data_IF_530413633874
#
_entry.id   IF_530413633874
#
_cell.length_a   1.000
_cell.length_b   1.000
_cell.length_c   1.000
_cell.angle_alpha   90.00
_cell.angle_beta   90.00
_cell.angle_gamma   90.00
#
_symmetry.space_group_name_H-M   'P 1'
#
loop_
_entity.id
_entity.type
_entity.pdbx_description
1 polymer ?
#
# COMPACT_ATOMS: atom_id res chain seq x y z
N UNK A 1 -16.11 -4.56 -8.24
CA UNK A 1 -15.37 -5.60 -9.07
C UNK A 1 -14.10 -6.13 -8.61
N UNK A 2 -12.63 -5.12 -8.76
CA UNK A 2 -11.99 -5.42 -8.25
C UNK A 2 -11.90 -6.49 -7.06
N UNK A 3 -11.90 -5.98 -5.85
CA UNK A 3 -12.00 -6.95 -4.65
C UNK A 3 -13.02 -7.83 -4.70
N UNK A 4 -14.14 -7.92 -5.76
CA UNK A 4 -14.38 -9.62 -5.82
C UNK A 4 -13.59 -10.03 -6.84
N UNK A 5 -13.12 -10.09 -7.87
CA UNK A 5 -12.03 -10.71 -8.20
C UNK A 5 -11.01 -11.80 -7.66
N UNK A 6 -10.41 -10.58 -7.07
CA UNK A 6 -9.07 -10.75 -6.34
C UNK A 6 -9.42 -11.52 -5.29
N UNK A 7 -10.76 -11.79 -4.25
CA UNK A 7 -11.41 -13.10 -3.51
C UNK A 7 -11.62 -13.78 -4.11
N UNK A 8 -12.45 -14.05 -5.28
CA UNK A 8 -12.50 -15.43 -6.27
C UNK A 8 -11.33 -15.82 -6.70
N UNK A 9 -10.12 -15.39 -7.73
CA UNK A 9 -9.44 -15.84 -7.22
C UNK A 9 -8.13 -16.10 -6.40
N UNK A 10 -8.28 -15.75 -4.76
CA UNK A 10 -7.46 -15.91 -4.12
C UNK A 10 -7.48 -17.30 -3.76
N UNK A 11 -6.70 -17.75 -2.88
CA UNK A 11 -6.34 -18.99 -2.15
C UNK A 11 -6.29 -18.96 -0.42
N UNK A 12 -7.06 -17.88 0.24
CA UNK A 12 -7.49 -17.39 1.25
C UNK A 12 -8.08 -18.23 2.17
N UNK A 13 -7.51 -19.21 3.30
CA UNK A 13 -8.34 -19.98 3.62
C UNK A 13 -9.23 -19.36 4.67
N UNK A 14 -9.01 -18.09 5.45
CA UNK A 14 -9.96 -17.15 6.53
C UNK A 14 -9.56 -15.85 6.47
N UNK A 15 -10.02 -14.63 6.28
CA UNK A 15 -9.91 -13.31 5.90
C UNK A 15 -10.84 -13.08 4.27
N UNK A 16 -10.80 -11.88 4.42
CA UNK A 16 -11.37 -11.39 2.93
C UNK A 16 -9.71 -10.29 2.29
N UNK A 17 -9.62 -10.64 1.14
CA UNK A 17 -8.67 -9.18 -0.01
C UNK A 17 -9.72 -8.38 0.27
N UNK A 18 -9.08 -6.85 0.93
CA UNK A 18 -9.47 -5.58 0.92
C UNK A 18 -9.48 -5.16 -0.07
N UNK A 19 -10.31 -4.18 -0.51
CA UNK A 19 -10.20 -3.20 -1.40
C UNK A 19 -9.05 -2.56 -1.80
N UNK A 20 -8.18 -2.15 -0.80
CA UNK A 20 -6.83 -1.57 -1.39
C UNK A 20 -5.99 -2.62 -1.35
N UNK A 21 -6.01 -3.88 -1.21
CA UNK A 21 -5.34 -4.75 -1.70
C UNK A 21 -5.17 -5.30 -2.90
N UNK A 22 -6.53 -5.55 -3.45
CA UNK A 22 -6.87 -5.93 -4.89
C UNK A 22 -6.12 -4.55 -5.42
N UNK A 23 -6.63 -3.37 -5.69
CA UNK A 23 -6.12 -2.42 -5.77
C UNK A 23 -4.46 -2.41 -6.64
N UNK A 24 -3.94 -2.52 -5.08
CA UNK A 24 -2.51 -2.41 -5.22
C UNK A 24 -1.67 -3.70 -5.84
N UNK A 25 -2.50 -4.81 -5.71
CA UNK A 25 -2.16 -5.91 -6.32
C UNK A 25 -1.92 -6.07 -7.99
N UNK A 26 -3.26 -4.99 -8.46
CA UNK A 26 -3.33 -4.77 -9.87
C UNK A 26 -2.35 -3.98 -10.12
N UNK A 27 -2.08 -2.82 -9.26
CA UNK A 27 -1.30 -1.81 -9.72
C UNK A 27 0.10 -2.33 -10.29
N UNK A 28 0.79 -3.18 -8.91
CA UNK A 28 1.90 -3.43 -9.31
C UNK A 28 1.94 -4.59 -10.11
N UNK A 29 1.05 -5.62 -10.61
CA UNK A 29 0.99 -6.19 -11.99
C UNK A 29 1.00 -5.71 -13.10
N UNK A 30 0.67 -4.25 -13.20
CA UNK A 30 0.23 -3.12 -14.28
C UNK A 30 1.87 -3.04 -14.66
N UNK A 31 2.58 -2.05 -13.83
CA UNK A 31 3.33 -1.43 -13.76
C UNK A 31 4.66 -2.02 -14.04
N UNK A 32 4.63 -3.42 -13.33
CA UNK A 32 5.76 -4.60 -13.52
C UNK A 32 5.47 -5.48 -14.91
N UNK A 33 4.55 -5.65 -15.68
CA UNK A 33 3.98 -5.53 -17.15
C UNK A 33 4.90 -4.10 -18.10
N UNK A 34 4.17 -3.39 -17.69
CA UNK A 34 4.53 -2.25 -18.64
C UNK A 34 5.83 -1.75 -18.68
N UNK A 35 6.39 -2.19 -17.10
CA UNK A 35 7.94 -2.07 -17.73
C UNK A 35 9.27 -3.39 -18.03
N UNK A 36 8.30 -4.32 -18.69
CA UNK A 36 8.64 -5.45 -18.91
C UNK A 36 10.21 -6.32 -18.29
N UNK A 37 10.12 -6.03 -17.33
CA UNK A 37 10.73 -6.90 -16.38
C UNK A 37 11.26 -8.05 -16.78
N UNK A 38 12.85 -8.52 -16.67
CA UNK A 38 12.89 -10.33 -16.34
C UNK A 38 11.98 -10.86 -15.59
N UNK A 39 11.83 -12.02 -16.24
CA UNK A 39 10.74 -13.08 -15.40
C UNK A 39 11.73 -13.36 -14.10
N UNK A 40 12.88 -13.68 -14.38
CA UNK A 40 14.00 -14.05 -13.24
C UNK A 40 14.45 -12.90 -12.44
N UNK A 41 13.74 -11.40 -12.26
CA UNK A 41 14.21 -10.53 -11.49
C UNK A 41 13.33 -10.35 -10.61
N UNK A 42 13.47 -9.90 -9.63
CA UNK A 42 12.65 -9.67 -8.42
C UNK A 42 11.96 -8.07 -8.24
N UNK A 43 11.35 -8.20 -8.12
CA UNK A 43 10.00 -6.90 -8.10
C UNK A 43 9.33 -7.06 -6.60
N UNK A 44 9.20 -5.65 -5.86
CA UNK A 44 8.69 -5.74 -4.75
C UNK A 44 7.43 -4.75 -4.74
N UNK A 45 6.44 -4.71 -3.82
CA UNK A 45 5.40 -3.99 -3.26
C UNK A 45 5.76 -3.28 -2.13
N UNK A 46 6.58 -2.29 -1.84
CA UNK A 46 6.60 -1.29 -0.48
C UNK A 46 5.35 -0.24 0.02
N UNK A 47 4.81 -1.13 0.70
CA UNK A 47 3.19 -0.62 1.45
C UNK A 47 3.60 0.29 2.67
N UNK A 48 3.50 1.67 2.59
CA UNK A 48 3.22 2.57 3.94
C UNK A 48 2.72 2.40 4.85
N UNK A 49 2.89 1.90 6.21
CA UNK A 49 2.22 1.15 7.10
C UNK A 49 1.70 2.19 8.08
N UNK A 50 1.30 2.59 9.00
CA UNK A 50 0.66 3.08 10.20
C UNK A 50 0.91 2.42 11.23
N UNK A 51 1.84 2.50 12.19
CA UNK A 51 1.63 1.31 13.45
C UNK A 51 0.80 1.51 14.65
N UNK A 52 0.30 2.83 14.83
CA UNK A 52 -0.15 3.86 15.85
C UNK A 52 -1.28 2.67 16.46
N UNK A 53 -2.43 2.04 15.76
CA UNK A 53 -3.37 1.09 16.17
C UNK A 53 -2.64 0.28 16.39
N UNK A 54 -1.36 -0.38 15.86
CA UNK A 54 -0.94 -1.67 15.88
C UNK A 54 0.33 -2.24 17.20
N UNK A 55 0.83 -1.32 17.87
CA UNK A 55 1.55 -1.18 18.91
C UNK A 55 0.61 -1.77 19.76
N UNK A 56 1.20 -2.72 20.52
CA UNK A 56 0.92 -2.83 22.35
C UNK A 56 1.66 -2.23 23.08
N UNK A 57 1.44 -1.49 24.37
CA UNK A 57 0.26 -0.47 23.81
C UNK A 57 -0.30 0.29 22.62
N UNK A 58 -1.25 1.06 22.58
CA UNK A 58 -1.53 1.49 21.29
C UNK A 58 -1.17 3.17 21.71
N UNK A 59 -0.40 3.79 20.47
CA UNK A 59 -0.18 5.11 20.49
C UNK A 59 -1.83 6.28 20.42
N UNK A 60 -2.03 7.16 21.08
CA UNK A 60 -3.26 7.78 20.77
C UNK A 60 -3.60 8.19 19.37
N UNK A 61 -4.29 8.39 19.43
CA UNK A 61 -4.68 8.97 17.56
C UNK A 61 -3.47 10.12 17.53
N UNK A 62 -3.49 10.90 18.42
CA UNK A 62 -3.18 12.73 18.83
C UNK A 62 -1.55 12.38 18.28
N UNK A 63 -0.99 11.47 18.24
CA UNK A 63 0.38 11.15 18.43
C UNK A 63 1.26 11.98 17.04
N UNK A 64 2.13 13.22 17.50
CA UNK A 64 2.43 13.82 16.82
C UNK A 64 3.74 13.23 15.87
N UNK A 65 4.26 12.39 16.78
CA UNK A 65 5.16 11.67 15.85
C UNK A 65 5.10 10.66 14.85
N UNK A 66 6.58 10.20 13.93
CA UNK A 66 6.00 9.20 12.88
C UNK A 66 6.21 8.22 13.98
N UNK A 67 5.40 7.13 13.34
CA UNK A 67 4.98 5.89 13.60
C UNK A 67 4.22 5.01 12.39
N UNK A 68 5.35 5.07 11.43
CA UNK A 68 5.15 4.27 10.31
C UNK A 68 6.74 3.60 10.19
N UNK A 69 6.29 2.15 8.86
CA UNK A 69 7.11 1.46 8.35
C UNK A 69 6.49 0.78 6.88
N UNK A 70 7.50 1.05 5.87
CA UNK A 70 7.45 0.10 5.15
C UNK A 70 6.99 -1.39 4.98
N UNK A 71 5.96 -1.66 4.61
CA UNK A 71 5.59 -3.72 4.55
C UNK A 71 6.13 -4.10 3.13
N UNK A 72 7.11 -4.75 3.45
CA UNK A 72 7.32 -5.52 2.01
C UNK A 72 7.40 -6.92 1.62
N UNK A 73 6.49 -6.77 0.24
CA UNK A 73 6.19 -7.92 -0.65
C UNK A 73 6.57 -8.37 -1.72
N UNK A 74 7.67 -9.41 -1.81
CA UNK A 74 8.58 -9.56 -2.63
C UNK A 74 7.95 -10.65 -3.76
N UNK A 75 8.33 -10.48 -4.84
CA UNK A 75 7.99 -11.52 -5.69
C UNK A 75 8.77 -11.93 -6.90
N UNK A 76 9.03 -12.96 -7.70
CA UNK A 76 10.01 -13.37 -9.21
C UNK A 76 8.76 -12.39 -9.66
N UNK A 77 9.47 -11.89 -10.96
CA UNK A 77 8.35 -11.04 -12.13
C UNK A 77 7.40 -12.52 -12.78
N UNK A 78 8.34 -13.50 -13.38
CA UNK A 78 7.87 -14.85 -14.20
C UNK A 78 6.11 -14.92 -12.99
N UNK A 79 6.80 -15.15 -11.61
CA UNK A 79 5.49 -15.16 -10.74
C UNK A 79 4.31 -14.45 -10.77
N UNK A 80 4.55 -13.26 -10.38
CA UNK A 80 3.79 -12.13 -9.97
C UNK A 80 2.96 -12.36 -11.42
N UNK A 81 3.40 -11.89 -12.88
CA UNK A 81 2.88 -12.03 -13.69
C UNK A 81 1.91 -13.13 -14.47
N UNK A 82 2.57 -14.49 -14.14
CA UNK A 82 2.07 -15.53 -14.54
C UNK A 82 0.83 -16.31 -13.79
N UNK A 83 0.83 -15.61 -12.33
CA UNK A 83 -0.47 -15.73 -11.41
C UNK A 83 -1.26 -15.02 -11.43
N UNK A 84 -2.49 -14.57 -11.27
CA UNK A 84 -3.77 -13.85 -11.17
C UNK A 84 -3.65 -13.13 -10.50
N UNK A 85 -4.72 -11.96 -10.07
CA UNK A 85 -4.83 -11.03 -9.40
C UNK A 85 -4.84 -11.17 -7.42
N UNK A 86 -5.63 -12.48 -7.78
CA UNK A 86 -6.33 -12.80 -6.21
C UNK A 86 -4.28 -13.34 -5.73
N UNK A 87 -3.77 -14.03 -6.18
CA UNK A 87 -2.08 -14.40 -6.07
C UNK A 87 -1.83 -13.20 -5.57
N UNK A 88 -1.34 -12.16 -6.10
CA UNK A 88 -0.71 -10.88 -5.88
C UNK A 88 -1.42 -10.54 -4.98
N UNK A 89 -3.04 -9.83 -4.63
CA UNK A 89 -3.04 -9.48 -3.74
C UNK A 89 -3.29 -10.26 -2.30
N UNK A 90 -3.11 -11.40 -2.55
CA UNK A 90 -3.05 -12.61 -1.14
C UNK A 90 -1.70 -12.03 -0.47
N UNK A 91 -1.06 -12.13 -1.40
CA UNK A 91 0.46 -12.15 -0.94
C UNK A 91 0.48 -10.92 -0.11
N UNK A 92 0.13 -9.41 -0.55
CA UNK A 92 0.17 -8.03 0.13
C UNK A 92 -0.88 -8.73 1.73
N UNK A 93 -2.31 -9.17 1.25
CA UNK A 93 -2.76 -9.89 2.51
C UNK A 93 -1.94 -10.56 3.74
N UNK A 94 -1.21 -10.92 3.20
CA UNK A 94 -0.36 -11.90 4.38
C UNK A 94 0.70 -11.38 4.73
N UNK A 95 1.29 -10.30 4.29
CA UNK A 95 2.62 -9.28 4.70
C UNK A 95 1.50 -8.26 5.79
N UNK A 96 0.27 -7.91 5.49
CA UNK A 96 0.12 -7.34 6.02
C UNK A 96 -0.17 -7.86 7.77
N UNK A 97 -0.40 -9.23 7.26
CA UNK A 97 -1.34 -10.35 8.77
C UNK A 97 0.25 -10.52 9.61
N UNK A 98 1.80 -10.70 9.00
CA UNK A 98 2.87 -10.89 9.14
C UNK A 98 3.74 -9.60 10.52
N UNK A 99 2.83 -8.81 10.00
CA UNK A 99 2.95 -7.29 10.57
C UNK A 99 2.59 -7.55 11.82
N UNK A 100 2.71 -7.95 12.95
CA UNK A 100 2.64 -7.83 14.30
C UNK A 100 2.89 -6.94 15.25
N UNK A 101 2.04 -6.24 16.22
CA UNK A 101 2.64 -5.52 17.51
C UNK A 101 3.91 -5.59 17.78
N UNK A 102 4.61 -6.43 18.35
CA UNK A 102 6.03 -7.05 18.46
C UNK A 102 7.00 -6.95 17.17
N UNK A 103 6.90 -7.25 15.93
CA UNK A 103 7.94 -7.17 15.21
C UNK A 103 7.94 -5.77 14.89
N UNK A 104 6.42 -4.84 14.79
CA UNK A 104 6.22 -3.64 14.07
C UNK A 104 7.39 -3.04 15.45
N UNK A 105 7.14 -3.04 16.46
CA UNK A 105 8.03 -2.49 17.64
C UNK A 105 9.48 -2.80 17.52
N UNK A 106 9.93 -4.05 17.13
CA UNK A 106 11.04 -4.28 17.17
C UNK A 106 11.87 -3.90 16.06
N UNK A 107 10.58 -3.32 14.29
CA UNK A 107 11.35 -2.65 13.46
C UNK A 107 11.61 -1.29 13.24
N UNK A 108 10.40 -0.16 14.44
CA UNK A 108 10.72 0.59 14.65
C UNK A 108 11.97 0.77 15.53
N UNK A 109 12.50 0.04 16.33
CA UNK A 109 13.81 0.35 17.37
C UNK A 109 14.77 0.01 16.73
N UNK A 110 14.40 -0.81 15.43
CA UNK A 110 16.14 -0.99 14.57
C UNK A 110 15.95 -0.39 13.36
N UNK A 111 15.49 0.94 13.19
CA UNK A 111 15.42 1.40 12.09
C UNK A 111 16.47 1.90 11.76
N UNK A 112 17.07 1.49 10.97
CA UNK A 112 18.31 2.50 10.45
C UNK A 112 17.26 3.37 8.99
N UNK A 113 18.00 4.41 9.55
CA UNK A 113 17.72 5.33 8.19
C UNK A 113 17.68 5.06 6.48
N UNK A 114 16.37 4.36 5.88
CA UNK A 114 16.27 3.91 5.08
C UNK A 114 16.80 5.32 4.15
N UNK A 115 17.82 4.46 3.31
CA UNK A 115 18.44 5.54 1.88
C UNK A 115 17.07 5.57 1.02
N UNK A 116 17.29 6.92 0.86
CA UNK A 116 16.33 7.35 0.26
C UNK A 116 16.37 6.73 -1.21
N UNK A 117 17.44 6.78 -2.04
CA UNK A 117 17.94 5.78 -3.09
C UNK A 117 18.06 4.02 -2.95
N UNK A 118 17.09 3.41 -2.08
CA UNK A 118 16.71 2.31 -1.81
C UNK A 118 15.80 2.01 -2.80
N UNK A 119 14.92 2.45 -3.10
CA UNK A 119 13.98 2.19 -4.22
C UNK A 119 14.53 1.35 -5.43
N UNK A 120 14.49 -0.08 -6.12
CA UNK A 120 15.07 -0.44 -6.85
C UNK A 120 14.05 0.32 -8.04
N UNK A 121 14.52 0.26 -9.45
CA UNK A 121 13.67 0.44 -10.53
C UNK A 121 12.44 -0.64 -11.08
N UNK A 122 12.40 -1.72 -10.05
CA UNK A 122 11.42 -2.21 -10.47
C UNK A 122 10.42 -2.19 -9.14
N UNK A 123 10.80 -1.69 -7.99
CA UNK A 123 9.36 -1.83 -7.13
C UNK A 123 8.47 -0.94 -7.52
N UNK A 124 7.78 -1.08 -6.97
CA UNK A 124 6.42 -0.09 -6.81
C UNK A 124 5.99 0.24 -5.12
N UNK A 125 6.11 1.85 -4.58
CA UNK A 125 5.98 2.46 -3.38
C UNK A 125 4.46 2.51 -3.14
N UNK A 126 3.54 2.72 -2.26
CA UNK A 126 2.37 3.04 -1.96
C UNK A 126 2.38 3.30 -0.92
N UNK A 127 2.04 4.82 -0.88
CA UNK A 127 1.62 5.73 0.28
C UNK A 127 0.45 6.12 0.53
N UNK A 128 0.42 7.10 1.61
CA UNK A 128 -1.10 7.17 1.64
C UNK A 128 -2.32 6.67 2.05
N UNK A 129 -3.24 6.85 2.29
CA UNK A 129 -4.64 5.48 2.50
C UNK A 129 -5.71 6.42 2.42
N UNK A 130 -6.79 5.45 1.61
CA UNK A 130 -8.45 5.50 1.57
C UNK A 130 -9.31 6.14 2.57
N UNK A 131 -8.43 5.45 3.53
CA UNK A 131 -8.87 5.87 4.69
C UNK A 131 -8.78 7.18 5.97
N UNK A 132 -7.75 7.89 5.35
CA UNK A 132 -7.26 9.06 5.44
C UNK A 132 -8.60 10.17 5.35
N UNK A 133 -9.02 11.08 6.17
CA UNK A 133 -10.05 12.04 6.00
C UNK A 133 -9.27 13.24 5.21
N UNK A 134 -9.37 13.13 4.66
CA UNK A 134 -8.65 14.25 3.31
C UNK A 134 -9.40 15.56 2.80
N UNK A 135 -11.05 15.39 2.51
CA UNK A 135 -11.81 16.34 2.27
C UNK A 135 -12.71 16.96 3.48
N UNK A 136 -12.76 16.15 4.61
CA UNK A 136 -13.58 16.83 5.58
C UNK A 136 -12.55 18.06 6.75
N UNK A 137 -11.78 18.79 5.79
CA UNK A 137 -10.91 20.21 6.53
C UNK A 137 -11.61 21.16 5.76
N UNK A 138 -12.90 21.70 6.62
CA UNK A 138 -13.76 22.98 6.13
C UNK A 138 -13.03 24.01 7.59
N UNK A 139 -12.25 25.28 6.66
CA UNK A 139 -11.88 26.21 7.15
C UNK A 139 -13.13 27.48 7.02
N UNK A 140 -14.27 27.37 6.91
CA UNK A 140 -15.72 28.22 6.40
C UNK A 140 -15.95 28.40 4.95
N UNK A 141 -14.96 27.46 4.07
CA UNK A 141 -15.59 27.55 2.56
C UNK A 141 -16.02 26.35 1.93
N UNK A 142 -16.91 25.42 3.15
CA UNK A 142 -16.78 23.86 2.43
C UNK A 142 -15.68 23.03 2.38
N UNK A 143 -16.32 21.89 1.82
CA UNK A 143 -15.27 20.98 1.77
C UNK A 143 -14.73 20.68 0.49
N UNK A 144 -13.22 20.23 0.88
CA UNK A 144 -12.11 20.12 -0.47
C UNK A 144 -13.19 19.65 -1.47
N UNK A 145 -12.31 20.10 -2.90
CA UNK A 145 -12.81 20.07 -3.97
C UNK A 145 -12.19 18.87 -4.50
N UNK A 146 -10.49 18.79 -4.59
CA UNK A 146 -9.88 17.70 -4.52
C UNK A 146 -8.55 17.56 -4.15
N UNK A 147 -8.46 16.74 -3.74
CA UNK A 147 -6.60 15.49 -3.26
C UNK A 147 -5.67 15.76 -4.05
N UNK A 148 -4.41 16.15 -3.73
CA UNK A 148 -2.92 16.36 -4.67
C UNK A 148 -2.16 16.10 -4.35
N UNK A 149 -1.38 15.23 -4.70
CA UNK A 149 0.22 15.47 -4.07
C UNK A 149 0.93 16.47 -5.01
N UNK A 150 2.20 17.18 -4.11
CA UNK A 150 2.97 17.63 -4.99
C UNK A 150 4.14 16.77 -5.48
N UNK A 151 4.84 17.99 -6.11
CA UNK A 151 5.34 17.15 -7.17
C UNK A 151 6.42 15.99 -6.82
N UNK A 152 7.06 16.61 -5.43
CA UNK A 152 8.48 15.78 -4.29
C UNK A 152 7.55 14.53 -4.21
N UNK A 153 6.49 14.22 -4.14
CA UNK A 153 5.93 12.84 -4.37
C UNK A 153 5.59 11.82 -5.68
N UNK A 154 5.89 12.33 -6.69
CA UNK A 154 6.20 11.88 -7.97
C UNK A 154 7.33 11.35 -8.69
N UNK A 155 7.28 10.38 -7.95
CA UNK A 155 8.70 9.58 -8.89
C UNK A 155 8.09 8.29 -9.71
N UNK A 156 9.32 7.23 -10.07
CA UNK A 156 8.76 5.97 -10.91
C UNK A 156 8.48 5.21 -9.46
N UNK A 157 7.25 4.22 -10.14
CA UNK A 157 6.48 3.49 -8.80
C UNK A 157 6.25 3.64 -7.75
N UNK A 158 6.43 5.18 -7.71
CA UNK A 158 5.45 6.00 -6.96
C UNK A 158 4.22 5.52 -6.84
N UNK A 159 2.88 5.40 -6.09
CA UNK A 159 1.58 5.71 -5.93
C UNK A 159 1.13 5.79 -4.78
N UNK A 160 0.45 7.46 -4.83
CA UNK A 160 -0.03 7.84 -3.62
C UNK A 160 -1.81 7.63 -3.64
N UNK A 161 -2.62 6.84 -2.67
CA UNK A 161 -3.66 6.70 -2.93
C UNK A 161 -4.72 7.58 -1.75
N UNK A 162 -5.66 8.07 -2.59
CA UNK A 162 -6.68 8.92 -1.47
C UNK A 162 -7.70 8.38 -1.27
N UNK A 163 -9.16 8.81 -1.14
CA UNK A 163 -10.42 8.62 -1.04
C UNK A 163 -10.68 9.42 -2.14
N UNK A 164 -11.75 8.42 -3.25
CA UNK A 164 -12.50 9.47 -4.21
C UNK A 164 -13.45 10.67 -3.53
N UNK A 165 -13.42 11.49 -4.64
CA UNK A 165 -15.04 11.98 -4.08
C UNK A 165 -16.24 11.65 -4.27
N UNK A 166 -16.42 10.63 -5.42
CA UNK A 166 -17.46 10.30 -5.40
C UNK A 166 -17.85 8.93 -4.21
N UNK A 167 -19.24 9.03 -3.47
CA UNK A 167 -19.64 8.36 -2.64
C UNK A 167 -19.63 6.84 -3.35
N UNK A 168 -19.54 5.89 -2.27
CA UNK A 168 -19.41 4.53 -2.46
C UNK A 168 -17.94 3.69 -2.65
N UNK A 169 -16.90 4.32 -1.85
CA UNK A 169 -15.70 4.14 -1.44
C UNK A 169 -14.69 3.98 -2.68
N UNK A 170 -15.12 4.68 -3.60
CA UNK A 170 -14.18 5.33 -4.85
C UNK A 170 -12.65 5.44 -4.04
N UNK A 171 -11.51 5.18 -5.09
CA UNK A 171 -10.28 5.30 -4.74
C UNK A 171 -9.23 6.84 -5.90
N UNK A 172 -8.61 7.68 -5.59
CA UNK A 172 -8.13 8.08 -6.88
C UNK A 172 -6.56 7.97 -6.10
N UNK A 173 -6.19 6.92 -7.27
CA UNK A 173 -4.34 7.20 -7.60
C UNK A 173 -3.67 8.37 -8.14
N UNK A 174 -2.81 9.00 -7.70
CA UNK A 174 -1.80 10.07 -8.38
C UNK A 174 -0.41 9.43 -8.38
#
# INVERSE_FOLDING_TARGET
QIKAKANESSKLQRGEILSLQALVGLMWRTITRARKLEADQTTACKLAAGLRKRLDPTLPGEYFGSCMLFMLTEAKVGDLLGQDLGWAAQALHETVLRETANIGRQRLMNIQLYDANGFESSDVVVASSPWFEMYGSDFGWGEGLAVLSGSANKFDGGISVFPGKVEGGSMDLK
#
